data_IF_697672280086
#
_entry.id   IF_697672280086
#
_cell.length_a   1.000
_cell.length_b   1.000
_cell.length_c   1.000
_cell.angle_alpha   90.00
_cell.angle_beta   90.00
_cell.angle_gamma   90.00
#
_symmetry.space_group_name_H-M   'P 1'
#
loop_
_entity.id
_entity.type
_entity.pdbx_description
1 polymer ?
#
# COMPACT_ATOMS: atom_id res chain seq x y z
N UNK A 1 6.68 -19.52 17.36
CA UNK A 1 6.51 -19.27 15.90
C UNK A 1 7.30 -19.53 14.97
N UNK A 2 7.15 -20.62 14.00
CA UNK A 2 7.79 -20.70 13.18
C UNK A 2 7.71 -20.79 11.81
N UNK A 3 7.42 -19.23 11.20
CA UNK A 3 6.95 -18.88 9.90
C UNK A 3 8.21 -18.42 9.41
N UNK A 4 8.23 -18.29 8.03
CA UNK A 4 9.55 -17.69 7.11
C UNK A 4 8.76 -16.00 7.02
N UNK A 5 9.71 -15.13 6.96
CA UNK A 5 9.33 -13.69 6.89
C UNK A 5 9.96 -12.96 5.55
N UNK A 6 9.90 -11.81 5.51
CA UNK A 6 10.52 -11.42 4.12
C UNK A 6 12.12 -11.19 4.22
N UNK A 7 12.52 -11.82 5.53
CA UNK A 7 14.20 -11.54 5.83
C UNK A 7 14.87 -13.19 4.98
N UNK A 8 13.77 -13.94 5.02
CA UNK A 8 14.08 -15.47 5.11
C UNK A 8 14.11 -15.89 3.38
N UNK A 9 13.71 -14.89 2.71
CA UNK A 9 13.15 -14.98 1.26
C UNK A 9 14.46 -14.04 0.67
N UNK A 10 14.58 -14.43 -0.58
CA UNK A 10 15.21 -13.58 -1.79
C UNK A 10 13.85 -12.74 -2.29
N UNK A 11 14.15 -11.52 -2.37
CA UNK A 11 12.78 -10.52 -2.95
C UNK A 11 13.34 -9.38 -4.09
N UNK A 12 14.49 -10.05 -4.51
CA UNK A 12 15.01 -8.60 -5.60
C UNK A 12 14.29 -8.90 -6.56
N UNK A 13 14.46 -8.19 -7.47
CA UNK A 13 13.26 -7.74 -8.42
C UNK A 13 12.28 -8.24 -8.84
N UNK A 14 11.33 -8.49 -7.59
CA UNK A 14 10.38 -9.49 -7.63
C UNK A 14 9.01 -8.59 -7.24
N UNK A 15 7.92 -9.25 -7.65
CA UNK A 15 6.69 -8.39 -7.49
C UNK A 15 6.17 -9.03 -6.13
N UNK A 16 5.86 -8.14 -4.90
CA UNK A 16 5.97 -8.58 -3.85
C UNK A 16 4.36 -7.92 -3.68
N UNK A 17 3.20 -8.73 -3.32
CA UNK A 17 2.18 -8.28 -2.53
C UNK A 17 2.16 -7.99 -1.13
N UNK A 18 1.78 -6.85 -0.68
CA UNK A 18 1.88 -6.68 1.10
C UNK A 18 0.41 -6.46 1.84
N UNK A 19 0.24 -7.23 2.01
CA UNK A 19 -1.08 -6.71 3.30
C UNK A 19 -0.89 -6.66 4.50
N UNK A 20 -1.18 -4.57 4.23
CA UNK A 20 -0.74 -3.89 5.34
C UNK A 20 -2.31 -3.30 6.02
N UNK A 21 -2.08 -2.85 6.98
CA UNK A 21 -3.00 -2.37 7.42
C UNK A 21 -3.46 -1.17 8.17
N UNK A 22 -3.98 -0.49 6.71
CA UNK A 22 -3.66 0.90 6.97
C UNK A 22 -5.22 1.32 6.92
N UNK A 23 -6.27 0.89 7.99
CA UNK A 23 -7.26 1.47 8.37
C UNK A 23 -7.52 2.71 9.61
N UNK A 24 -6.95 4.07 8.94
CA UNK A 24 -6.97 5.10 9.95
C UNK A 24 -8.72 5.43 9.67
N UNK A 25 -8.47 6.41 11.33
CA UNK A 25 -9.61 7.17 11.09
C UNK A 25 -9.91 8.61 10.34
N UNK A 26 -10.91 8.73 9.84
CA UNK A 26 -10.56 9.84 9.11
C UNK A 26 -11.98 11.04 9.67
N UNK A 27 -11.28 12.52 9.28
CA UNK A 27 -12.77 13.76 9.45
C UNK A 27 -13.99 13.21 8.47
N UNK A 28 -14.45 14.60 8.88
CA UNK A 28 -15.65 14.61 7.89
C UNK A 28 -15.33 15.01 6.71
N UNK A 29 -14.26 15.76 6.50
CA UNK A 29 -13.32 15.89 5.16
C UNK A 29 -12.94 15.09 4.64
N UNK A 30 -12.72 14.15 5.00
CA UNK A 30 -11.55 12.61 4.60
C UNK A 30 -10.60 13.08 4.79
N UNK A 31 -9.86 13.97 5.53
CA UNK A 31 -8.51 13.46 6.40
C UNK A 31 -8.11 12.41 7.38
N UNK A 32 -7.31 12.37 7.21
CA UNK A 32 -6.13 11.24 8.09
C UNK A 32 -6.23 12.27 9.54
N UNK A 33 -7.30 11.45 10.49
CA UNK A 33 -7.02 12.19 11.98
C UNK A 33 -5.46 11.19 13.00
N UNK A 34 -5.65 9.88 12.49
CA UNK A 34 -4.19 9.18 13.59
C UNK A 34 -3.32 8.28 12.20
N UNK A 35 -2.38 8.82 11.99
CA UNK A 35 -1.51 8.50 11.15
C UNK A 35 -0.46 6.85 11.54
N UNK A 36 -0.70 6.85 12.76
CA UNK A 36 0.10 5.61 13.78
C UNK A 36 0.21 4.26 12.71
N UNK A 37 -1.00 3.89 12.40
CA UNK A 37 -0.78 2.67 11.44
C UNK A 37 -0.04 2.26 10.36
N UNK A 38 0.10 4.03 9.54
CA UNK A 38 0.85 4.25 8.80
C UNK A 38 2.63 4.17 9.31
N UNK A 39 2.95 5.00 9.92
CA UNK A 39 4.11 4.95 10.70
C UNK A 39 4.41 3.29 10.85
N UNK A 40 3.50 2.87 10.98
CA UNK A 40 4.03 1.26 11.79
C UNK A 40 3.95 0.47 10.54
N UNK A 41 3.37 0.43 9.76
CA UNK A 41 3.85 0.37 8.14
C UNK A 41 4.85 0.16 7.38
N UNK A 42 6.00 1.44 7.91
CA UNK A 42 6.82 1.97 7.19
C UNK A 42 8.07 1.21 7.17
N UNK A 43 8.82 0.38 8.69
CA UNK A 43 9.81 -0.42 8.68
C UNK A 43 9.96 -1.51 7.29
N UNK A 44 8.22 -1.96 7.18
CA UNK A 44 8.38 -3.39 5.92
C UNK A 44 8.32 -2.80 4.91
N UNK A 45 7.96 -1.47 4.04
CA UNK A 45 8.03 -1.04 3.21
C UNK A 45 8.85 -0.87 2.70
N UNK A 46 10.20 0.09 3.64
CA UNK A 46 11.26 0.64 3.50
C UNK A 46 12.13 -1.01 3.61
N UNK A 47 12.13 -1.81 3.98
CA UNK A 47 12.92 -2.93 3.86
C UNK A 47 12.59 -3.44 2.27
N UNK A 48 11.25 -3.53 1.73
CA UNK A 48 11.36 -3.79 0.06
C UNK A 48 11.96 -2.98 -0.44
N UNK A 49 12.08 -1.76 -0.50
CA UNK A 49 12.60 -0.59 -1.40
C UNK A 49 13.85 -0.70 -0.89
N UNK A 50 14.41 -1.10 -0.16
CA UNK A 50 15.97 -1.04 0.24
C UNK A 50 16.75 -2.22 -0.53
N UNK A 51 15.36 -3.48 -0.66
CA UNK A 51 16.18 -4.85 -1.50
C UNK A 51 15.62 -4.80 -2.31
N UNK A 52 15.36 -3.96 -3.73
CA UNK A 52 14.97 -3.38 -4.80
C UNK A 52 13.76 -4.11 -5.15
N UNK A 53 12.64 -4.51 -4.62
CA UNK A 53 11.23 -5.02 -4.58
C UNK A 53 10.70 -4.15 -5.54
N UNK A 54 9.56 -4.93 -6.42
CA UNK A 54 8.75 -4.40 -6.66
C UNK A 54 7.17 -4.24 -5.76
N UNK A 55 7.03 -3.07 -5.12
CA UNK A 55 6.04 -3.55 -4.37
C UNK A 55 4.35 -3.17 -4.72
N UNK A 56 3.01 -3.94 -3.98
CA UNK A 56 1.93 -3.84 -4.48
C UNK A 56 1.76 -3.81 -2.75
N UNK A 57 0.69 -2.92 -2.31
CA UNK A 57 0.51 -2.49 -1.00
C UNK A 57 -1.78 -2.79 -1.14
N UNK A 58 -1.83 -3.38 -0.10
CA UNK A 58 -3.32 -3.60 -0.39
C UNK A 58 -4.24 -3.34 1.36
N UNK A 59 -5.34 -3.00 1.83
CA UNK A 59 -5.41 -2.65 2.94
C UNK A 59 -6.96 -2.68 2.58
N UNK A 60 -7.96 -2.39 3.96
CA UNK A 60 -9.09 -2.29 3.92
C UNK A 60 -9.18 -0.52 4.64
N UNK A 61 -9.85 -0.20 4.26
CA UNK A 61 -10.84 1.03 4.76
C UNK A 61 -12.41 1.33 5.30
N UNK A 62 -11.86 1.58 6.21
CA UNK A 62 -13.55 1.63 7.11
C UNK A 62 -14.27 -0.32 6.45
N UNK A 63 -16.01 0.35 6.90
CA UNK A 63 -16.82 -0.35 6.42
C UNK A 63 -17.62 -0.26 4.93
N UNK A 64 -17.39 -0.48 3.70
CA UNK A 64 -17.36 -0.38 2.54
C UNK A 64 -18.90 -1.23 2.72
N UNK A 65 -19.33 -2.76 3.23
CA UNK A 65 -20.03 -3.93 2.71
C UNK A 65 -20.35 -3.94 1.80
N UNK A 66 -18.94 -4.40 0.93
CA UNK A 66 -19.02 -5.04 -0.84
C UNK A 66 -19.28 -4.04 -1.83
N UNK A 67 -19.99 -2.49 -0.98
CA UNK A 67 -20.21 -1.44 -2.63
C UNK A 67 -19.00 -0.11 -2.75
N UNK A 68 -18.69 0.31 -3.24
CA UNK A 68 -18.03 1.60 -3.59
C UNK A 68 -18.71 2.47 -2.57
N UNK A 69 -17.63 3.45 -1.82
CA UNK A 69 -17.75 4.46 -1.22
C UNK A 69 -16.67 5.33 -1.68
N UNK A 70 -17.38 6.46 -1.72
CA UNK A 70 -16.55 7.48 -2.45
C UNK A 70 -15.53 8.29 -1.26
N UNK A 71 -16.20 8.15 0.30
CA UNK A 71 -15.50 8.69 1.16
C UNK A 71 -14.54 7.98 1.76
N UNK A 72 -14.65 6.61 1.13
CA UNK A 72 -13.55 5.28 1.28
C UNK A 72 -12.63 5.16 0.91
N UNK A 73 -12.19 5.61 -0.27
CA UNK A 73 -11.53 5.75 -1.05
C UNK A 73 -9.65 5.96 -0.41
N UNK A 74 -8.76 4.77 -0.68
CA UNK A 74 -7.35 5.33 -0.06
C UNK A 74 -6.33 6.30 -0.46
N UNK A 75 -6.92 7.14 -1.30
CA UNK A 75 -6.41 8.14 -1.93
C UNK A 75 -5.85 9.40 -0.69
N UNK A 76 -6.08 9.50 0.24
CA UNK A 76 -6.03 9.96 1.34
C UNK A 76 -4.41 9.37 2.18
N UNK A 77 -4.84 8.01 2.12
CA UNK A 77 -3.70 6.86 2.41
C UNK A 77 -2.75 6.82 1.36
N UNK A 78 -2.57 6.75 0.10
CA UNK A 78 -1.62 7.41 -0.60
C UNK A 78 -0.70 8.70 -0.52
N UNK A 79 -1.33 9.48 -0.40
CA UNK A 79 -0.68 11.01 -0.23
C UNK A 79 0.08 11.47 1.29
N UNK A 80 -0.70 10.37 1.93
CA UNK A 80 0.37 10.35 3.55
C UNK A 80 1.77 9.59 3.59
N UNK A 81 1.35 8.22 2.95
CA UNK A 81 2.61 7.34 2.55
C UNK A 81 3.77 7.87 1.72
N UNK A 82 3.23 8.88 0.81
CA UNK A 82 4.15 9.14 -0.32
C UNK A 82 5.01 10.55 0.86
N UNK A 83 4.01 11.22 1.86
CA UNK A 83 5.03 12.22 2.47
C UNK A 83 5.82 11.45 3.21
N UNK A 84 5.45 10.34 3.88
CA UNK A 84 6.34 9.65 5.01
C UNK A 84 7.62 8.85 3.90
N UNK A 85 7.78 8.37 3.03
CA UNK A 85 8.24 7.76 2.30
C UNK A 85 9.29 8.94 1.01
N UNK A 86 8.78 10.08 1.30
CA UNK A 86 9.28 11.07 0.18
C UNK A 86 9.26 10.14 -1.58
N UNK A 87 8.30 9.54 -1.57
CA UNK A 87 8.06 9.46 -3.01
C UNK A 87 6.53 9.10 -3.34
N UNK A 88 6.38 9.48 -4.59
CA UNK A 88 4.87 9.64 -4.91
C UNK A 88 4.50 7.76 -4.99
N UNK A 89 3.20 7.86 -4.55
CA UNK A 89 2.70 6.49 -4.48
C UNK A 89 1.37 6.68 -4.96
N UNK A 90 1.89 5.61 -6.53
CA UNK A 90 0.72 5.15 -6.89
C UNK A 90 -0.76 4.50 -6.66
N UNK A 91 -1.69 4.77 -7.11
CA UNK A 91 -2.89 4.16 -6.63
C UNK A 91 -3.89 4.14 -7.20
N UNK A 92 -4.45 3.09 -6.99
CA UNK A 92 -5.62 2.56 -8.17
C UNK A 92 -7.05 2.56 -7.95
N UNK A 93 -7.74 2.85 -8.76
CA UNK A 93 -9.67 2.85 -7.79
C UNK A 93 -9.77 1.57 -8.24
N UNK A 94 -9.51 0.74 -8.47
CA UNK A 94 -9.57 -1.30 -8.91
C UNK A 94 -8.47 -1.73 -8.22
N UNK A 95 -9.39 -3.13 -7.30
CA UNK A 95 -8.23 -3.90 -7.19
C UNK A 95 -7.89 -5.02 -7.74
N UNK A 96 -8.57 -5.41 -8.83
CA UNK A 96 -9.27 -6.53 -9.28
C UNK A 96 -9.34 -6.31 -11.11
N UNK A 97 -9.25 -6.12 -12.09
CA UNK A 97 -9.19 -5.57 -13.11
C UNK A 97 -7.89 -5.43 -14.04
N UNK A 98 -8.25 -5.28 -15.89
CA UNK A 98 -7.25 -5.80 -16.15
C UNK A 98 -5.77 -4.33 -16.46
N UNK A 99 -6.42 -3.29 -16.06
CA UNK A 99 -5.63 -1.62 -15.74
C UNK A 99 -4.71 -1.92 -14.43
N UNK A 100 -4.95 -2.93 -13.51
CA UNK A 100 -3.98 -2.83 -12.40
C UNK A 100 -2.93 -4.27 -12.79
N UNK A 101 -3.43 -5.58 -13.82
CA UNK A 101 -2.74 -5.77 -13.95
C UNK A 101 -1.21 -5.73 -15.21
N UNK A 102 -1.91 -4.36 -15.76
CA UNK A 102 -1.20 -3.90 -16.67
C UNK A 102 0.20 -2.56 -16.14
N UNK A 103 -0.73 -2.15 -14.88
CA UNK A 103 0.35 -1.76 -14.08
C UNK A 103 1.11 -1.77 -13.26
N UNK A 104 0.67 -3.17 -12.70
CA UNK A 104 1.81 -4.13 -12.22
C UNK A 104 2.71 -4.77 -13.08
N UNK A 105 2.53 -5.03 -14.25
CA UNK A 105 3.85 -5.42 -15.21
C UNK A 105 4.58 -4.39 -15.42
N UNK A 106 4.29 -2.88 -15.65
CA UNK A 106 4.98 -1.93 -15.82
C UNK A 106 5.82 -1.23 -14.53
N UNK A 107 5.68 -1.93 -13.17
CA UNK A 107 6.81 -1.70 -12.05
C UNK A 107 7.87 -1.58 -12.07
N UNK A 108 8.68 -0.85 -11.96
CA UNK A 108 9.83 -0.77 -12.17
C UNK A 108 10.86 -1.15 -10.28
N UNK A 109 11.38 -1.48 -10.35
CA UNK A 109 12.14 -1.99 -8.66
C UNK A 109 12.16 -0.86 -8.17
N UNK A 110 11.66 -0.85 -6.49
CA UNK A 110 11.27 0.65 -5.78
C UNK A 110 10.62 1.23 -5.78
N UNK A 111 9.52 0.76 -6.90
CA UNK A 111 8.06 1.39 -7.02
C UNK A 111 6.86 0.59 -6.39
N UNK A 112 6.03 1.40 -5.74
CA UNK A 112 5.33 1.23 -5.05
C UNK A 112 3.62 1.47 -5.98
N UNK A 113 3.00 0.47 -5.56
CA UNK A 113 1.03 0.43 -5.86
C UNK A 113 0.88 0.03 -5.09
N UNK A 114 -0.23 1.35 -4.27
CA UNK A 114 -1.27 1.06 -3.69
C UNK A 114 -2.94 0.50 -4.03
N UNK A 115 -3.43 -0.81 -3.98
CA UNK A 115 -4.81 -1.33 -4.36
C UNK A 115 -5.85 -0.83 -4.11
#
# INVERSE_FOLDING_TARGET
MNKKSIRDIDIENKTVFVREDLNVPLDDEGNITDETRIILSLPTIDYLIKNNAKIILASHLGRPKGKFVEKLKMDPVAIALGKHLNKEIKKMDYVISDKVKNEVKDLKSGDILLL
#
